data_IF_242958048311
#
_entry.id   IF_242958048311
#
_cell.length_a   1.000
_cell.length_b   1.000
_cell.length_c   1.000
_cell.angle_alpha   90.00
_cell.angle_beta   90.00
_cell.angle_gamma   90.00
#
_symmetry.space_group_name_H-M   'P 1'
#
loop_
_entity.id
_entity.type
_entity.pdbx_description
1 polymer ?
#
# COMPACT_ATOMS: atom_id res chain seq x y z
N UNK A 1 10.50 -15.17 0.02
CA UNK A 1 9.91 -14.55 -1.47
C UNK A 1 9.56 -12.87 -1.09
N UNK A 2 9.89 -12.29 -1.88
CA UNK A 2 9.93 -10.83 -1.73
C UNK A 2 8.48 -10.42 -2.47
N UNK A 3 7.06 -10.34 -2.21
CA UNK A 3 6.06 -9.83 -3.26
C UNK A 3 5.56 -8.72 -2.33
N UNK A 4 4.96 -7.76 -3.51
CA UNK A 4 3.72 -6.59 -3.39
C UNK A 4 2.74 -6.82 -4.01
N UNK A 5 1.77 -6.20 -3.83
CA UNK A 5 -0.12 -7.23 -4.30
C UNK A 5 -0.15 -5.40 -4.37
N UNK A 6 -0.40 -4.79 -5.98
CA UNK A 6 -1.09 -3.91 -5.74
C UNK A 6 -2.42 -4.05 -6.49
N UNK A 7 -3.32 -3.14 -5.08
CA UNK A 7 -4.97 -3.25 -5.58
C UNK A 7 -5.25 -2.27 -5.27
N UNK A 8 -6.74 -2.28 -6.64
CA UNK A 8 -7.50 -1.01 -6.42
C UNK A 8 -8.89 -1.42 -5.84
N UNK A 9 -9.72 -0.89 -5.03
CA UNK A 9 -11.27 -1.02 -5.06
C UNK A 9 -11.67 0.44 -4.82
N UNK A 10 -13.30 0.49 -5.09
CA UNK A 10 -14.19 1.62 -4.94
C UNK A 10 -14.83 1.81 -3.95
N UNK A 11 -14.18 2.74 -3.65
CA UNK A 11 -14.42 3.70 -2.16
C UNK A 11 -15.34 5.06 -2.72
N UNK A 12 -16.46 4.98 -2.21
CA UNK A 12 -17.44 6.34 -2.15
C UNK A 12 -17.51 6.65 -3.75
N UNK A 13 -17.21 7.82 -4.16
CA UNK A 13 -17.13 8.31 -5.54
C UNK A 13 -16.16 7.84 -6.41
N UNK A 14 -15.24 7.19 -5.84
CA UNK A 14 -13.97 6.60 -6.38
C UNK A 14 -13.25 5.76 -6.39
N UNK A 15 -12.11 5.33 -6.44
CA UNK A 15 -11.16 4.77 -6.38
C UNK A 15 -10.07 4.45 -4.66
N UNK A 16 -9.63 3.92 -4.00
CA UNK A 16 -8.73 3.70 -2.83
C UNK A 16 -7.90 2.47 -3.26
N UNK A 17 -6.32 2.72 -3.50
CA UNK A 17 -5.51 1.75 -3.99
C UNK A 17 -4.91 1.12 -2.53
N UNK A 18 -4.26 -0.22 -2.01
CA UNK A 18 -3.65 -0.31 -1.35
C UNK A 18 -2.73 -0.99 -1.94
N UNK A 19 -1.33 -1.13 -1.56
CA UNK A 19 0.40 -1.80 -1.54
C UNK A 19 0.08 -2.73 -0.30
N UNK A 20 0.19 -3.99 -0.83
CA UNK A 20 -0.13 -4.97 0.57
C UNK A 20 1.82 -5.97 0.08
N UNK A 21 2.43 -5.78 1.14
CA UNK A 21 3.90 -6.91 1.29
C UNK A 21 3.58 -8.10 1.59
N UNK A 22 4.55 -8.94 1.58
CA UNK A 22 4.43 -10.25 1.76
C UNK A 22 4.28 -10.21 3.20
N UNK A 23 5.01 -9.16 4.30
CA UNK A 23 5.31 -9.30 5.87
C UNK A 23 4.33 -9.18 6.36
N UNK A 24 3.03 -8.75 5.72
CA UNK A 24 1.63 -8.21 6.14
C UNK A 24 1.83 -6.53 6.19
N UNK A 25 3.05 -5.87 6.10
CA UNK A 25 2.51 -4.23 5.91
C UNK A 25 1.77 -4.29 4.87
N UNK A 26 0.80 -2.84 5.27
CA UNK A 26 -0.13 -2.16 4.13
C UNK A 26 -0.13 -1.41 4.16
N UNK A 27 -0.23 -0.60 2.44
CA UNK A 27 -0.07 1.10 2.75
C UNK A 27 -1.40 1.20 2.06
N UNK A 28 -2.27 2.05 2.38
CA UNK A 28 -3.82 2.64 1.67
C UNK A 28 -3.58 4.10 1.04
N UNK A 29 -3.95 4.24 0.06
CA UNK A 29 -3.97 5.80 -0.59
C UNK A 29 -4.71 6.60 0.76
N UNK A 30 -4.29 7.72 0.89
CA UNK A 30 -5.30 8.67 1.55
C UNK A 30 -6.86 8.73 1.30
N UNK A 31 -6.89 8.68 -0.10
CA UNK A 31 -8.15 9.80 -0.74
C UNK A 31 -8.68 8.87 -1.58
N UNK A 32 -9.96 8.35 -2.33
CA UNK A 32 -10.52 8.48 -3.18
C UNK A 32 -10.20 8.63 -4.42
N UNK A 33 -9.61 8.40 -5.53
CA UNK A 33 -9.46 8.80 -7.11
C UNK A 33 -10.33 8.56 -7.79
N UNK A 34 -9.91 9.47 -9.14
CA UNK A 34 -11.29 8.81 -9.76
C UNK A 34 -11.10 7.63 -10.86
N UNK A 35 -10.18 7.13 -11.01
CA UNK A 35 -9.18 6.55 -11.73
C UNK A 35 -8.52 5.02 -10.73
N UNK A 36 -8.88 4.20 -11.32
CA UNK A 36 -8.04 2.35 -10.54
C UNK A 36 -6.19 3.19 -10.61
N UNK A 37 -5.95 3.72 -11.76
CA UNK A 37 -4.45 4.37 -11.82
C UNK A 37 -3.70 4.91 -11.03
N UNK A 38 -4.87 5.88 -10.87
CA UNK A 38 -4.66 7.12 -9.64
C UNK A 38 -4.54 6.79 -8.76
N UNK A 39 -5.14 6.12 -8.03
CA UNK A 39 -5.46 5.63 -6.77
C UNK A 39 -4.40 4.47 -6.56
N UNK A 40 -3.79 3.58 -7.40
CA UNK A 40 -2.53 2.98 -7.69
C UNK A 40 -1.11 3.61 -7.48
N UNK A 41 -1.50 4.70 -8.21
CA UNK A 41 0.10 5.64 -8.55
C UNK A 41 -0.15 6.09 -6.91
N UNK A 42 -1.40 6.74 -6.50
CA UNK A 42 -0.85 7.37 -4.87
C UNK A 42 -0.55 6.65 -3.91
N UNK A 43 -1.25 5.38 -4.15
CA UNK A 43 -0.66 4.38 -2.86
C UNK A 43 0.86 4.31 -2.80
N UNK A 44 1.17 3.65 -4.35
CA UNK A 44 3.07 3.73 -4.61
C UNK A 44 3.21 4.76 -4.10
N UNK A 45 3.21 6.26 -4.55
CA UNK A 45 3.98 7.57 -3.95
C UNK A 45 3.91 7.75 -2.56
N UNK A 46 2.92 7.14 -1.82
CA UNK A 46 2.44 7.25 -0.52
C UNK A 46 3.58 6.33 0.37
N UNK A 47 3.61 5.54 -0.29
CA UNK A 47 4.82 4.19 0.52
C UNK A 47 6.34 4.48 0.15
N UNK A 48 6.39 5.56 -1.16
CA UNK A 48 7.99 5.84 -1.14
C UNK A 48 7.99 6.75 -0.08
N UNK A 49 7.12 7.74 0.49
CA UNK A 49 6.97 8.60 1.51
C UNK A 49 6.82 8.55 2.79
N UNK A 50 6.95 6.67 3.14
CA UNK A 50 7.17 6.46 4.41
C UNK A 50 7.65 4.80 4.51
N UNK A 51 9.70 5.35 4.38
CA UNK A 51 10.26 4.85 4.45
C UNK A 51 10.84 3.93 5.60
N UNK A 52 10.11 4.43 6.76
CA UNK A 52 10.10 3.82 8.41
C UNK A 52 9.22 2.27 8.42
N UNK A 53 8.49 2.39 7.49
CA UNK A 53 7.23 1.45 7.35
C UNK A 53 7.65 -0.07 6.53
N UNK A 54 8.60 0.77 5.67
CA UNK A 54 9.39 -0.17 4.79
C UNK A 54 10.50 -1.07 5.70
N UNK A 55 11.12 -0.55 6.45
CA UNK A 55 12.19 -0.72 7.68
C UNK A 55 11.33 -1.66 8.11
N UNK A 56 10.10 -1.98 8.76
CA UNK A 56 9.49 -3.04 9.40
C UNK A 56 9.38 -4.16 8.55
N UNK A 57 9.49 -4.38 6.82
CA UNK A 57 9.71 -5.08 5.97
C UNK A 57 10.97 -6.28 6.30
N UNK A 58 12.31 -5.39 6.67
CA UNK A 58 13.47 -6.23 6.90
C UNK A 58 13.18 -6.93 8.18
N UNK A 59 12.79 -6.47 9.31
CA UNK A 59 12.57 -6.41 10.75
C UNK A 59 12.04 -8.14 10.34
N UNK A 60 12.77 -9.13 11.41
CA UNK A 60 11.67 -10.64 11.71
C UNK A 60 10.45 -10.44 12.32
N UNK A 61 9.49 -10.91 11.71
CA UNK A 61 8.00 -11.16 12.74
C UNK A 61 8.57 -11.35 14.15
N UNK A 62 8.33 -10.33 14.65
CA UNK A 62 8.08 -10.58 16.26
C UNK A 62 6.67 -11.74 16.53
N UNK A 63 7.28 -12.57 16.88
CA UNK A 63 6.65 -13.75 17.31
C UNK A 63 6.11 -13.38 18.48
N UNK A 64 4.86 -12.93 19.39
CA UNK A 64 4.71 -13.20 20.73
C UNK A 64 3.33 -14.03 20.41
#
# INVERSE_FOLDING_TARGET
MTSVTLSASPSGNGFQAKVSYSNGVSISSAEAFPSKAEAIAAAAVKMLTMPDRLERFDLPEWQD
#
